data_IF_255457545529
#
_entry.id   IF_255457545529
#
_cell.length_a   1.000
_cell.length_b   1.000
_cell.length_c   1.000
_cell.angle_alpha   90.00
_cell.angle_beta   90.00
_cell.angle_gamma   90.00
#
_symmetry.space_group_name_H-M   'P 1'
#
loop_
_entity.id
_entity.type
_entity.pdbx_description
1 polymer ?
#
# COMPACT_ATOMS: atom_id res chain seq x y z
N UNK A 1 -2.88 20.56 -19.65
CA UNK A 1 -2.80 19.68 -18.03
C UNK A 1 -2.84 18.45 -18.14
N UNK A 2 -1.68 17.85 -17.88
CA UNK A 2 -1.53 16.58 -17.81
C UNK A 2 -2.64 15.75 -16.62
N UNK A 3 -3.25 14.78 -16.65
CA UNK A 3 -3.43 13.87 -15.86
C UNK A 3 -2.45 13.06 -15.46
N UNK A 4 -1.92 12.11 -13.86
CA UNK A 4 -1.34 11.36 -13.29
C UNK A 4 -1.90 10.11 -12.79
N UNK A 5 -1.60 9.21 -13.83
CA UNK A 5 -2.53 7.99 -13.85
C UNK A 5 -1.89 6.64 -13.22
N UNK A 6 0.02 7.17 -13.40
CA UNK A 6 0.62 6.34 -13.04
C UNK A 6 2.00 6.94 -11.90
N UNK A 7 1.87 6.22 -10.71
CA UNK A 7 3.22 6.73 -9.95
C UNK A 7 4.17 5.87 -9.51
N UNK A 8 5.47 5.64 -9.76
CA UNK A 8 6.08 4.54 -9.28
C UNK A 8 7.22 5.15 -7.90
N UNK A 9 6.92 5.21 -6.99
CA UNK A 9 8.17 5.09 -5.41
C UNK A 9 8.81 4.17 -5.06
N UNK A 10 8.59 2.95 -5.87
CA UNK A 10 9.66 1.97 -5.65
C UNK A 10 11.31 1.65 -5.28
N UNK A 11 11.44 1.53 -4.11
CA UNK A 11 12.71 2.01 -3.67
C UNK A 11 13.27 3.21 -3.09
N UNK A 12 12.02 3.99 -3.39
CA UNK A 12 12.51 5.53 -2.94
C UNK A 12 12.88 5.77 -1.73
N UNK A 13 13.38 4.56 -0.44
CA UNK A 13 13.66 5.21 0.94
C UNK A 13 12.41 5.83 1.71
N UNK A 14 11.24 6.01 1.77
CA UNK A 14 10.00 6.69 2.20
C UNK A 14 10.34 6.69 3.44
N UNK A 15 11.07 5.77 4.50
CA UNK A 15 11.71 6.14 5.25
C UNK A 15 13.01 5.84 5.46
N UNK A 16 13.61 6.59 6.61
CA UNK A 16 15.07 6.73 6.70
C UNK A 16 15.15 7.05 8.20
N UNK A 17 15.74 5.89 8.89
CA UNK A 17 15.88 5.99 9.93
C UNK A 17 15.17 6.09 10.93
N UNK A 18 13.90 5.73 11.03
CA UNK A 18 12.23 5.93 11.41
C UNK A 18 11.92 7.28 11.13
N UNK A 19 12.10 8.21 10.40
CA UNK A 19 11.95 9.51 9.74
C UNK A 19 10.64 9.42 8.89
N UNK A 20 9.37 9.47 9.17
CA UNK A 20 8.11 9.32 8.40
C UNK A 20 8.14 10.56 7.42
N UNK A 21 8.62 11.57 7.51
CA UNK A 21 8.42 12.71 7.39
C UNK A 21 8.70 12.62 5.22
N UNK A 22 9.07 11.89 5.10
CA UNK A 22 8.92 11.77 3.44
C UNK A 22 7.07 10.85 3.20
N UNK A 23 6.85 10.07 4.05
CA UNK A 23 5.45 9.35 3.50
C UNK A 23 4.27 10.57 4.02
N UNK A 24 4.77 11.07 5.08
CA UNK A 24 3.90 12.51 5.55
C UNK A 24 3.74 13.24 4.62
N UNK A 25 4.95 13.62 3.66
CA UNK A 25 4.87 15.28 2.40
C UNK A 25 4.13 14.04 1.48
N UNK A 26 4.37 13.21 1.31
CA UNK A 26 3.87 12.41 -0.23
C UNK A 26 1.94 12.49 0.61
N UNK A 27 1.34 12.04 1.34
CA UNK A 27 0.15 11.40 1.48
C UNK A 27 -0.45 12.83 0.81
N UNK A 28 -0.45 13.97 1.02
CA UNK A 28 -1.22 15.13 0.51
C UNK A 28 -1.65 14.96 -1.04
N UNK A 29 -0.37 14.68 -1.37
CA UNK A 29 -0.28 14.84 -2.86
C UNK A 29 -0.53 13.12 -3.67
N UNK A 30 -0.70 12.27 -3.11
CA UNK A 30 -1.43 11.04 -3.51
C UNK A 30 -2.87 11.14 -3.21
N UNK A 31 -3.19 12.08 -2.28
CA UNK A 31 -4.97 12.55 -2.09
C UNK A 31 -5.43 13.14 -3.00
N UNK A 32 -4.52 14.11 -3.34
CA UNK A 32 -4.60 14.58 -4.33
C UNK A 32 -4.88 14.47 -5.60
N UNK A 33 -4.14 13.11 -6.27
CA UNK A 33 -4.26 12.66 -7.46
C UNK A 33 -5.39 11.35 -7.65
N UNK A 34 -5.57 10.64 -6.21
CA UNK A 34 -6.90 10.10 -5.97
C UNK A 34 -7.80 9.24 -6.95
N UNK A 35 -8.08 10.45 -7.73
CA UNK A 35 -9.62 10.12 -8.71
C UNK A 35 -9.06 10.24 -9.63
N UNK A 36 -7.37 9.88 -9.89
CA UNK A 36 -6.71 9.69 -11.72
C UNK A 36 -5.76 8.38 -11.74
N UNK A 37 -5.22 8.46 -10.39
CA UNK A 37 -4.13 7.22 -10.20
C UNK A 37 -4.82 6.11 -10.13
N UNK A 38 -4.45 5.36 -11.67
CA UNK A 38 -5.10 3.50 -11.79
C UNK A 38 -3.82 2.92 -11.18
N UNK A 39 -2.33 3.64 -11.29
CA UNK A 39 -1.42 2.36 -10.97
C UNK A 39 -0.42 3.29 -9.92
N UNK A 40 -0.46 2.16 -8.76
CA UNK A 40 0.78 3.02 -7.13
C UNK A 40 1.83 1.87 -7.16
N UNK A 41 2.95 2.06 -7.49
CA UNK A 41 3.93 1.46 -6.80
C UNK A 41 4.65 1.43 -5.78
N UNK A 42 4.92 1.02 -4.42
CA UNK A 42 5.66 1.65 -3.50
C UNK A 42 6.33 0.47 -2.98
N UNK A 43 6.91 -0.67 -4.08
CA UNK A 43 7.37 -2.11 -3.89
C UNK A 43 9.32 -1.36 -3.18
N UNK A 44 9.38 -2.39 -2.16
CA UNK A 44 11.03 -2.24 -2.14
C UNK A 44 11.09 -1.40 -0.86
N UNK A 45 9.96 -0.47 -0.22
CA UNK A 45 10.12 0.12 0.56
C UNK A 45 10.23 -0.20 2.44
N UNK A 46 11.27 -0.98 2.70
CA UNK A 46 11.10 -1.87 3.54
C UNK A 46 10.70 -1.19 5.06
N UNK A 47 11.61 -0.16 5.37
CA UNK A 47 11.61 0.35 6.42
C UNK A 47 10.14 1.65 7.33
N UNK A 48 8.87 1.54 6.32
CA UNK A 48 8.20 1.97 6.89
C UNK A 48 7.55 1.43 8.02
N UNK A 49 7.11 2.37 9.19
CA UNK A 49 6.67 1.33 9.72
C UNK A 49 4.97 1.30 10.09
N UNK A 50 4.41 0.70 10.69
CA UNK A 50 3.02 0.84 10.92
C UNK A 50 2.30 2.32 10.03
N UNK A 51 2.87 3.37 10.83
CA UNK A 51 2.20 4.20 11.46
C UNK A 51 2.47 5.52 9.54
N UNK A 52 3.43 4.85 9.22
CA UNK A 52 3.95 5.54 7.80
C UNK A 52 3.26 4.68 6.92
N UNK A 53 3.13 3.22 6.87
CA UNK A 53 2.18 3.06 6.17
C UNK A 53 0.42 3.28 5.71
N UNK A 54 -0.24 4.07 7.40
CA UNK A 54 -0.93 4.09 7.52
C UNK A 54 -1.32 5.41 6.93
N UNK A 55 -0.41 6.25 7.12
CA UNK A 55 -0.58 7.43 5.86
C UNK A 55 0.05 7.44 4.70
N UNK A 56 0.57 7.18 4.23
CA UNK A 56 0.78 6.83 2.88
C UNK A 56 -0.63 6.33 1.82
N UNK A 57 -0.83 5.31 2.66
CA UNK A 57 -1.99 4.43 2.11
C UNK A 57 -3.35 4.93 1.90
N UNK A 58 -3.36 5.08 3.55
CA UNK A 58 -4.51 6.05 4.32
C UNK A 58 -5.26 6.86 3.67
N UNK A 59 -4.09 7.62 2.97
CA UNK A 59 -4.50 8.55 2.02
C UNK A 59 -5.10 8.62 0.74
N UNK A 60 -5.37 7.21 0.25
CA UNK A 60 -5.96 6.61 -0.72
C UNK A 60 -7.51 6.75 -0.70
N UNK A 61 -8.24 7.93 -0.88
CA UNK A 61 -9.67 7.46 -1.08
C UNK A 61 -10.01 6.40 -2.06
N UNK A 62 -10.85 5.34 -1.31
CA UNK A 62 -11.51 4.94 -2.63
C UNK A 62 -11.60 5.34 -4.03
N UNK A 63 -11.18 5.18 -4.53
CA UNK A 63 -10.71 5.95 -6.11
C UNK A 63 -10.79 4.74 -7.49
N UNK A 64 -9.74 5.34 -8.26
CA UNK A 64 -9.82 4.33 -9.86
C UNK A 64 -8.76 3.52 -9.46
N UNK A 65 -8.08 3.31 -8.58
CA UNK A 65 -6.70 2.60 -8.97
C UNK A 65 -7.00 1.06 -8.53
N UNK A 66 -6.40 0.35 -9.96
CA UNK A 66 -6.63 -0.91 -10.80
C UNK A 66 -5.76 -1.57 -10.25
N UNK A 67 -3.95 -1.38 -10.16
CA UNK A 67 -3.13 -2.04 -9.61
C UNK A 67 -1.94 -1.23 -8.03
N UNK A 68 -2.01 -1.90 -7.31
CA UNK A 68 -0.99 -1.48 -6.46
C UNK A 68 0.35 -3.03 -6.39
N UNK A 69 1.28 -2.56 -6.06
CA UNK A 69 2.79 -3.52 -5.62
C UNK A 69 2.82 -2.62 -4.86
N UNK A 70 3.36 -3.99 -3.91
CA UNK A 70 3.77 -3.78 -2.47
C UNK A 70 4.42 -4.95 -2.28
N UNK A 71 5.09 -5.29 -3.25
CA UNK A 71 5.99 -6.28 -2.83
C UNK A 71 7.55 -5.84 -2.22
N UNK A 72 7.92 -6.62 -1.34
CA UNK A 72 9.44 -6.55 -1.35
C UNK A 72 9.41 -5.60 -0.03
N UNK A 73 8.03 -5.02 0.55
CA UNK A 73 7.73 -3.74 1.96
C UNK A 73 8.01 -4.57 3.04
N UNK A 74 8.51 -5.64 3.22
CA UNK A 74 8.55 -6.20 4.67
C UNK A 74 7.77 -5.60 5.61
N UNK A 75 6.21 -6.38 5.08
CA UNK A 75 5.28 -6.34 5.78
C UNK A 75 4.43 -7.22 6.91
N UNK A 76 5.39 -7.68 7.84
CA UNK A 76 5.60 -7.95 9.22
C UNK A 76 6.85 -8.38 9.81
N UNK A 77 7.26 -7.70 10.92
CA UNK A 77 8.35 -7.61 11.54
C UNK A 77 8.16 -8.92 13.03
N UNK A 78 9.31 -9.80 13.19
CA UNK A 78 8.96 -10.65 14.66
C UNK A 78 7.27 -11.64 15.11
N UNK A 79 6.52 -11.04 13.71
CA UNK A 79 5.40 -11.92 14.48
C UNK A 79 4.22 -10.79 14.75
N UNK A 80 5.22 -9.65 14.56
CA UNK A 80 3.78 -8.44 14.68
C UNK A 80 3.32 -8.24 13.20
N UNK A 81 1.77 -7.87 12.78
CA UNK A 81 1.09 -7.91 12.18
C UNK A 81 0.74 -5.98 11.41
N UNK A 82 1.33 -5.33 12.59
CA UNK A 82 1.42 -3.75 12.91
C UNK A 82 1.09 -3.22 11.62
N UNK A 83 1.97 -3.67 10.51
CA UNK A 83 2.14 -2.84 9.10
C UNK A 83 0.95 -3.31 8.64
N UNK A 84 0.68 -5.21 8.23
CA UNK A 84 -0.35 -5.29 7.89
C UNK A 84 -1.73 -4.69 8.16
N UNK A 85 -1.97 -4.62 9.47
CA UNK A 85 -2.89 -4.07 9.93
C UNK A 85 -3.35 -2.56 9.45
N UNK A 86 -2.42 -1.62 9.45
CA UNK A 86 -2.17 -0.85 9.06
C UNK A 86 -2.51 -0.26 7.29
N UNK A 87 -1.94 -1.64 6.49
CA UNK A 87 -2.42 -1.37 4.94
C UNK A 87 -4.13 -2.23 4.89
N UNK A 88 -4.36 -2.95 5.46
CA UNK A 88 -5.48 -3.22 5.57
C UNK A 88 -7.17 -2.43 4.98
N UNK A 89 -7.72 -1.36 5.97
CA UNK A 89 -7.92 -0.35 5.40
C UNK A 89 -8.38 0.11 4.40
N UNK A 90 -6.75 0.80 4.12
CA UNK A 90 -6.17 1.08 2.76
C UNK A 90 -7.11 0.01 1.36
N UNK A 91 -6.47 -0.69 1.77
CA UNK A 91 -6.80 -1.94 0.50
C UNK A 91 -8.27 -1.73 0.33
N UNK A 92 -9.04 -2.33 1.47
CA UNK A 92 -10.98 -2.44 1.72
C UNK A 92 -11.57 -0.90 1.25
N UNK A 93 -10.64 -0.03 1.01
CA UNK A 93 -11.31 1.51 0.77
C UNK A 93 -10.95 1.31 -1.17
N UNK A 94 -9.68 0.73 -1.86
CA UNK A 94 -9.80 0.58 -3.10
C UNK A 94 -10.30 -1.27 -3.52
N UNK A 95 -10.77 -1.88 -2.86
CA UNK A 95 -10.85 -3.30 -3.29
C UNK A 95 -12.07 -2.96 -4.77
N UNK A 96 -12.89 -1.94 -4.49
CA UNK A 96 -13.99 -2.28 -5.30
C UNK A 96 -13.20 -1.82 -7.09
N UNK A 97 -12.44 -1.48 -7.29
CA UNK A 97 -11.10 -0.71 -8.06
C UNK A 97 -10.12 -1.61 -8.68
N UNK A 98 -9.63 -2.47 -7.67
CA UNK A 98 -8.19 -2.68 -7.19
C UNK A 98 -8.49 -4.23 -8.28
N UNK A 99 -7.98 -4.58 -9.53
CA UNK A 99 -7.77 -5.46 -10.35
C UNK A 99 -6.51 -6.32 -10.03
N UNK A 100 -5.30 -5.64 -9.82
CA UNK A 100 -3.72 -6.44 -9.42
C UNK A 100 -3.34 -5.83 -7.76
N UNK A 101 -3.32 -6.96 -7.06
CA UNK A 101 -2.41 -6.64 -6.12
C UNK A 101 -1.27 -7.57 -5.74
N UNK A 102 -0.06 -7.03 -5.89
CA UNK A 102 1.84 -7.83 -5.89
C UNK A 102 1.81 -7.55 -4.39
N UNK A 103 1.82 -8.50 -3.54
CA UNK A 103 2.22 -8.93 -2.26
C UNK A 103 3.62 -9.68 -2.39
N UNK A 104 4.23 -9.69 -3.34
CA UNK A 104 5.00 -11.15 -3.74
C UNK A 104 6.63 -10.61 -2.89
N UNK A 105 7.36 -11.01 -2.85
CA UNK A 105 8.58 -10.91 -1.43
C UNK A 105 8.13 -10.77 -0.27
N UNK A 106 7.28 -10.46 0.39
CA UNK A 106 6.90 -10.31 1.96
C UNK A 106 7.32 -11.34 2.60
N UNK A 107 8.36 -11.96 2.33
CA UNK A 107 8.76 -13.57 2.97
C UNK A 107 8.38 -13.43 4.55
N UNK A 108 7.95 -12.63 5.33
CA UNK A 108 7.94 -12.65 6.58
C UNK A 108 6.47 -11.76 6.77
N UNK A 109 5.30 -12.38 6.26
CA UNK A 109 4.36 -12.36 6.48
C UNK A 109 3.95 -13.68 7.18
N UNK A 110 3.21 -13.63 8.36
CA UNK A 110 2.67 -14.46 9.07
C UNK A 110 1.72 -15.12 8.65
N UNK A 111 0.79 -15.70 9.04
CA UNK A 111 -0.86 -16.66 8.41
C UNK A 111 -1.59 -15.70 9.02
N UNK A 112 -1.33 -14.96 10.43
CA UNK A 112 -2.27 -13.69 10.86
C UNK A 112 -2.19 -12.35 10.00
N UNK A 113 -0.80 -12.48 10.00
CA UNK A 113 -0.59 -11.19 8.87
C UNK A 113 -1.23 -11.47 7.77
N UNK A 114 -1.50 -12.92 6.79
CA UNK A 114 -1.89 -12.92 5.45
C UNK A 114 -3.57 -12.96 5.91
N UNK A 115 -4.14 -13.37 6.86
CA UNK A 115 -5.76 -12.79 7.02
C UNK A 115 -6.04 -11.96 7.60
N UNK A 116 -5.10 -11.11 8.25
CA UNK A 116 -5.72 -9.65 8.01
C UNK A 116 -5.22 -8.66 6.93
N UNK A 117 -4.42 -8.74 6.23
CA UNK A 117 -4.36 -8.20 4.60
C UNK A 117 -5.00 -8.81 3.40
N UNK A 118 -5.47 -10.13 3.47
CA UNK A 118 -6.66 -10.66 2.66
C UNK A 118 -7.82 -10.50 2.72
N UNK A 119 -7.84 -10.23 4.17
CA UNK A 119 -9.29 -10.84 4.89
C UNK A 119 -10.23 -9.24 4.72
N UNK A 120 -9.83 -8.32 4.54
CA UNK A 120 -10.49 -6.86 4.31
C UNK A 120 -10.70 -6.89 2.45
N UNK A 121 -10.23 -7.77 1.84
CA UNK A 121 -10.31 -7.55 0.42
C UNK A 121 -12.10 -8.12 -0.05
N UNK A 122 -13.03 -7.67 0.21
CA UNK A 122 -14.43 -8.21 -0.44
C UNK A 122 -13.83 -9.62 -1.16
N UNK A 123 -14.92 -10.54 -0.88
CA UNK A 123 -14.70 -11.55 -2.19
C UNK A 123 -15.06 -11.56 -3.53
N UNK A 124 -14.69 -11.04 -4.68
CA UNK A 124 -15.01 -10.79 -6.13
C UNK A 124 -14.61 -10.12 -6.95
N UNK A 125 -13.27 -9.20 -6.85
CA UNK A 125 -12.62 -7.98 -7.57
C UNK A 125 -11.54 -8.75 -8.21
N UNK A 126 -10.72 -9.16 -7.17
CA UNK A 126 -9.21 -9.29 -7.86
C UNK A 126 -9.03 -10.62 -8.81
N UNK A 127 -8.68 -10.10 -10.28
CA UNK A 127 -8.24 -10.41 -11.27
C UNK A 127 -6.92 -11.30 -11.39
N UNK A 128 -5.78 -11.09 -10.34
CA UNK A 128 -4.62 -11.45 -10.30
C UNK A 128 -4.11 -10.87 -8.92
N UNK A 129 -3.07 -11.88 -8.64
CA UNK A 129 -2.29 -11.99 -7.01
C UNK A 129 -1.14 -12.56 -7.10
#
# INVERSE_FOLDING_TARGET
GGVLEALDLSDCHLCEYRDEAKASAIAPALAGVAQTLRELNVSQNRNLSAAGWQVLLGSLPGGVLEALDLSDCHLCEYRDEAKASAIAPALAGVAQTLRELNVSQNRNLSAAGWQVLLGSLPGGVLEAL
#
